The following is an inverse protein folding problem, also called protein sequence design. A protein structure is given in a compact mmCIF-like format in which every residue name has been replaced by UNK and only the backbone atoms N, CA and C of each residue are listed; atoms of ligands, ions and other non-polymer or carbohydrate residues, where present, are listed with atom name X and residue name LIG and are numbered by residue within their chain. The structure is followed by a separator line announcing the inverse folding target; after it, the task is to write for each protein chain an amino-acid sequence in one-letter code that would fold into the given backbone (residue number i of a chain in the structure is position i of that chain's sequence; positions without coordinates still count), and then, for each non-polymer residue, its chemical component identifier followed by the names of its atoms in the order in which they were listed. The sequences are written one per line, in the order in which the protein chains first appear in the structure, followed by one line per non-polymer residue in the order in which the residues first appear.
data_IF_668156099073
#
_entry.id   IF_668156099073
#
_cell.length_a   1.000
_cell.length_b   1.000
_cell.length_c   1.000
_cell.angle_alpha   90.00
_cell.angle_beta   90.00
_cell.angle_gamma   90.00
#
_symmetry.space_group_name_H-M   'P 1'
#
loop_
_entity.id
_entity.type
_entity.pdbx_description
1 polymer ?
#
# COMPACT_ATOMS: atom_id res chain seq x y z
N UNK A 1 0.93 39.36 12.43
CA UNK A 1 1.82 39.62 13.09
C UNK A 1 3.58 39.70 12.49
N UNK A 2 4.40 40.53 13.13
CA UNK A 2 5.66 40.04 12.66
C UNK A 2 6.06 38.31 13.35
N UNK A 3 6.67 37.48 12.71
CA UNK A 3 7.43 36.08 13.13
C UNK A 3 8.23 35.63 11.73
N UNK A 4 9.17 34.88 12.67
CA UNK A 4 9.81 33.77 11.84
C UNK A 4 9.33 33.08 10.90
N UNK A 5 9.48 33.21 9.75
CA UNK A 5 9.05 31.79 8.86
C UNK A 5 10.11 31.79 7.98
N UNK A 6 9.86 30.43 6.94
CA UNK A 6 10.34 30.01 6.06
C UNK A 6 10.42 30.95 4.75
N UNK A 7 11.58 30.90 4.22
CA UNK A 7 11.63 31.97 2.77
C UNK A 7 12.61 30.90 1.90
N UNK A 8 12.02 30.89 0.57
CA UNK A 8 12.25 30.07 -0.33
C UNK A 8 13.02 31.27 -1.79
N UNK A 9 14.23 30.59 -1.92
CA UNK A 9 14.61 31.31 -3.26
C UNK A 9 14.23 30.32 -4.02
N UNK A 10 13.68 31.33 -5.45
CA UNK A 10 12.96 30.68 -6.61
C UNK A 10 14.01 29.99 -7.71
N UNK A 11 15.42 30.88 -7.68
CA UNK A 11 16.48 31.41 -8.28
C UNK A 11 17.34 30.00 -8.44
N UNK A 12 17.67 29.76 -6.98
CA UNK A 12 18.41 29.04 -6.47
C UNK A 12 17.93 27.27 -6.10
N UNK A 13 16.50 27.50 -6.38
CA UNK A 13 15.80 26.11 -5.91
C UNK A 13 15.68 25.13 -7.30
N UNK A 14 16.63 23.91 -7.28
CA UNK A 14 16.31 22.86 -8.25
C UNK A 14 15.05 22.07 -8.50
N UNK A 15 14.19 22.38 -7.86
CA UNK A 15 12.97 21.97 -8.42
C UNK A 15 12.53 20.10 -7.70
N UNK A 16 13.83 20.01 -6.71
CA UNK A 16 13.92 18.46 -6.44
C UNK A 16 12.72 18.16 -5.19
N UNK A 17 11.68 18.94 -4.68
CA UNK A 17 11.10 18.49 -3.92
C UNK A 17 10.51 18.13 -2.05
N UNK A 18 12.00 17.85 -2.34
CA UNK A 18 12.22 17.02 -0.88
C UNK A 18 11.79 18.23 0.39
N UNK A 19 12.39 19.37 0.53
CA UNK A 19 11.69 20.37 1.32
C UNK A 19 9.95 20.26 1.61
N UNK A 20 9.23 20.03 0.39
CA UNK A 20 7.89 19.74 0.60
C UNK A 20 7.40 18.14 1.06
N UNK A 21 8.09 17.40 0.99
CA UNK A 21 8.24 15.98 1.32
C UNK A 21 8.54 15.99 3.07
N UNK A 22 9.48 17.14 3.38
CA UNK A 22 9.95 17.16 5.10
C UNK A 22 9.26 18.05 5.80
N UNK A 23 8.10 18.69 5.07
CA UNK A 23 7.08 19.40 5.71
C UNK A 23 6.08 18.82 6.03
N UNK A 24 5.86 18.48 7.42
CA UNK A 24 5.02 17.71 8.29
C UNK A 24 3.36 18.57 8.49
N UNK A 25 4.01 19.81 8.41
CA UNK A 25 2.57 20.64 8.28
C UNK A 25 2.09 20.89 7.18
N UNK A 26 2.77 20.40 6.22
CA UNK A 26 2.08 20.33 4.46
C UNK A 26 2.31 21.90 3.99
N UNK A 27 2.99 23.22 4.70
CA UNK A 27 3.35 24.44 3.97
C UNK A 27 3.84 24.72 3.14
N UNK A 28 4.64 23.83 2.29
CA UNK A 28 5.47 23.96 1.26
C UNK A 28 4.97 23.09 0.31
N UNK A 29 4.08 23.67 -0.89
CA UNK A 29 4.32 22.81 -2.17
C UNK A 29 4.89 23.34 -3.44
N UNK A 30 4.84 21.99 -4.44
CA UNK A 30 5.49 22.22 -5.49
C UNK A 30 5.10 22.99 -6.41
N UNK A 31 4.89 24.62 -7.41
CA UNK A 31 4.32 25.31 -8.41
C UNK A 31 5.64 25.27 -9.26
N UNK A 32 4.38 25.06 -10.86
CA UNK A 32 5.77 25.17 -11.28
C UNK A 32 7.03 24.97 -11.66
N UNK A 33 7.21 24.12 -11.02
CA UNK A 33 8.72 23.39 -10.37
C UNK A 33 9.32 23.83 -9.71
N UNK A 34 8.97 24.76 -8.90
CA UNK A 34 9.50 25.83 -8.13
C UNK A 34 8.51 25.27 -6.49
N UNK A 35 9.13 25.53 -5.48
CA UNK A 35 9.03 25.22 -4.21
C UNK A 35 8.60 26.68 -3.37
N UNK A 36 7.37 26.16 -3.11
CA UNK A 36 6.70 28.09 -2.51
C UNK A 36 6.06 27.48 -1.42
N UNK A 37 6.04 28.30 -0.61
CA UNK A 37 5.52 28.46 0.99
C UNK A 37 4.08 28.93 0.52
N UNK A 38 3.41 27.77 0.42
CA UNK A 38 1.81 27.95 -0.22
C UNK A 38 0.66 28.92 1.08
N UNK A 39 0.68 28.81 1.97
CA UNK A 39 0.11 29.77 3.19
C UNK A 39 1.07 29.67 4.49
N UNK A 40 1.28 31.16 5.02
CA UNK A 40 1.91 31.61 5.99
C UNK A 40 1.64 30.85 7.44
N UNK A 41 -0.20 31.24 7.43
CA UNK A 41 -0.64 29.90 8.70
C UNK A 41 -0.35 28.55 8.50
N UNK A 42 0.17 28.00 7.60
CA UNK A 42 1.01 26.55 8.00
C UNK A 42 1.89 26.56 8.29
N UNK A 43 3.10 27.43 8.23
CA UNK A 43 4.96 27.20 8.41
C UNK A 43 4.68 27.85 9.74
N UNK A 44 5.55 26.47 10.71
CA UNK A 44 5.32 26.98 12.15
C UNK A 44 6.69 27.48 12.77
N UNK A 45 7.51 27.72 11.77
CA UNK A 45 9.26 28.58 11.79
C UNK A 45 10.03 27.63 12.16
N UNK A 46 9.66 26.01 12.46
CA UNK A 46 10.51 25.55 13.28
C UNK A 46 12.12 25.18 12.18
N UNK A 47 11.46 25.25 10.84
CA UNK A 47 12.64 24.92 9.97
C UNK A 47 13.05 23.70 9.58
N UNK A 48 12.03 22.60 9.72
CA UNK A 48 12.76 20.94 9.29
C UNK A 48 12.61 21.33 8.07
N UNK A 49 12.58 22.06 6.92
CA UNK A 49 12.79 21.97 5.48
C UNK A 49 14.21 22.22 5.43
N UNK A 50 14.94 22.92 5.87
CA UNK A 50 16.34 23.42 5.38
C UNK A 50 17.02 22.58 5.33
N UNK A 51 17.58 21.71 6.18
CA UNK A 51 18.34 20.01 5.97
C UNK A 51 18.00 19.67 4.78
N UNK A 52 16.90 19.62 4.19
CA UNK A 52 16.54 18.72 3.62
C UNK A 52 16.61 19.26 2.26
N UNK A 53 16.96 20.52 1.78
CA UNK A 53 17.37 21.38 0.84
C UNK A 53 19.04 21.26 -0.05
N UNK A 54 19.30 20.64 -0.77
CA UNK A 54 20.39 20.32 -1.43
C UNK A 54 21.50 21.41 -2.01
N UNK A 55 20.40 22.02 -2.54
CA UNK A 55 21.05 23.27 -3.01
C UNK A 55 21.19 24.86 -2.10
N UNK A 56 20.47 24.72 -0.40
CA UNK A 56 20.45 25.86 0.65
C UNK A 56 19.49 27.02 0.12
N UNK A 57 18.82 26.62 -0.85
CA UNK A 57 17.57 27.79 -1.32
C UNK A 57 16.76 28.08 0.12
N UNK A 58 16.86 27.69 0.61
CA UNK A 58 15.34 28.05 2.11
C UNK A 58 16.66 28.49 3.39
N UNK A 59 15.58 29.70 3.35
CA UNK A 59 16.22 30.15 4.72
C UNK A 59 15.28 30.92 6.02
N UNK A 60 15.41 31.49 6.81
CA UNK A 60 14.52 31.99 8.22
C UNK A 60 14.47 33.42 7.60
N UNK A 61 13.31 33.67 7.47
CA UNK A 61 12.98 35.85 7.69
C UNK A 61 12.05 36.06 8.22
N UNK A 62 12.20 37.55 9.47
CA UNK A 62 11.40 37.76 10.07
C UNK A 62 10.69 38.77 8.95
N UNK A 63 8.81 38.63 8.47
CA UNK A 63 8.40 39.15 8.14
C UNK A 63 6.78 39.49 8.54
N UNK A 64 5.95 40.09 8.54
CA UNK A 64 4.27 40.54 8.32
C UNK A 64 4.28 38.93 8.02
N UNK A 65 3.79 37.69 8.88
CA UNK A 65 3.11 36.68 8.45
C UNK A 65 1.47 36.46 9.15
N UNK A 66 0.47 35.83 8.97
CA UNK A 66 -0.54 35.19 9.71
C UNK A 66 0.32 34.37 10.70
N UNK A 67 -0.80 34.34 11.57
CA UNK A 67 -0.10 33.29 12.73
C UNK A 67 -0.11 32.24 12.61
N UNK A 68 0.40 30.45 13.27
CA UNK A 68 0.84 29.98 13.02
C UNK A 68 -0.96 29.21 13.50
N UNK A 69 -1.84 28.39 12.47
CA UNK A 69 -3.13 27.75 12.95
C UNK A 69 -2.60 26.28 12.75
N UNK A 70 -2.48 25.51 14.01
CA UNK A 70 -2.89 24.43 14.33
C UNK A 70 -3.55 23.57 13.11
N UNK A 71 -5.61 24.05 13.69
CA UNK A 71 -6.29 23.55 13.43
C UNK A 71 -6.33 23.44 11.55
N UNK A 72 -6.44 24.66 10.69
CA UNK A 72 -6.29 24.87 9.77
C UNK A 72 -5.02 24.19 8.61
N UNK A 73 -3.41 23.37 9.86
CA UNK A 73 -2.97 22.23 9.12
C UNK A 73 -3.80 21.19 9.61
N UNK A 74 -4.36 20.95 10.29
CA UNK A 74 -5.14 19.39 10.24
C UNK A 74 -5.97 19.43 9.34
N UNK A 75 -6.63 20.54 9.17
CA UNK A 75 -7.72 20.41 8.35
C UNK A 75 -6.98 19.86 6.75
N UNK A 76 -6.01 20.95 6.34
CA UNK A 76 -5.38 20.47 5.14
C UNK A 76 -4.72 19.25 5.56
N UNK A 77 -3.96 18.72 5.69
CA UNK A 77 -3.56 17.43 6.17
C UNK A 77 -4.89 16.15 5.53
N UNK A 78 -6.01 16.29 6.43
CA UNK A 78 -6.90 15.57 6.11
C UNK A 78 -7.48 15.71 5.00
N UNK A 79 -7.38 16.93 4.36
CA UNK A 79 -8.10 17.15 2.90
C UNK A 79 -7.19 16.40 1.63
N UNK A 80 -5.47 16.65 2.11
CA UNK A 80 -4.97 15.60 1.08
C UNK A 80 -4.62 14.62 1.36
N UNK A 81 -5.07 14.14 2.44
CA UNK A 81 -5.40 11.99 3.09
C UNK A 81 -6.53 11.70 2.03
N UNK A 82 -7.50 12.93 2.19
CA UNK A 82 -9.47 12.19 1.26
C UNK A 82 -8.86 12.60 -0.17
N UNK A 83 -7.74 13.34 -0.99
CA UNK A 83 -7.71 13.84 -2.30
C UNK A 83 -6.85 12.75 -2.92
N UNK A 84 -6.22 12.44 -2.19
CA UNK A 84 -4.88 11.36 -2.67
C UNK A 84 -4.86 9.91 -2.65
N UNK A 85 -5.95 9.32 -2.26
CA UNK A 85 -6.02 7.45 -2.43
C UNK A 85 -6.22 7.58 -3.96
N UNK A 86 -5.06 7.22 -4.63
CA UNK A 86 -5.46 6.63 -5.73
C UNK A 86 -6.66 5.43 -5.43
N UNK A 87 -7.60 4.81 -6.82
CA UNK A 87 -8.81 4.10 -6.57
C UNK A 87 -7.86 2.73 -6.22
N UNK A 88 -6.72 2.43 -6.65
CA UNK A 88 -5.79 1.12 -6.59
C UNK A 88 -5.83 0.91 -4.67
N UNK A 89 -5.80 1.69 -3.94
CA UNK A 89 -5.51 1.79 -2.52
C UNK A 89 -7.19 1.67 -1.77
N UNK A 90 -7.81 2.09 -2.45
CA UNK A 90 -9.19 2.29 -1.62
C UNK A 90 -9.74 0.85 -1.52
N UNK A 91 -9.86 0.33 0.34
CA UNK A 91 -10.34 -0.88 0.42
C UNK A 91 -11.46 -1.00 0.20
N UNK A 92 -12.38 -1.93 -0.64
CA UNK A 92 -13.26 -2.44 -1.28
C UNK A 92 -13.43 -3.86 -0.70
N UNK A 93 -14.90 -4.12 0.34
CA UNK A 93 -16.01 -5.32 -0.14
C UNK A 93 -16.52 -5.69 -0.79
N UNK A 94 -16.44 -6.54 -2.03
CA UNK A 94 -17.37 -6.74 -3.20
C UNK A 94 -18.67 -7.72 -2.87
N UNK A 95 -19.45 -7.74 -2.58
CA UNK A 95 -20.79 -8.59 -1.86
C UNK A 95 -20.90 -9.49 -3.89
N UNK A 96 -20.41 -10.93 -3.54
CA UNK A 96 -20.32 -11.70 -4.61
C UNK A 96 -21.36 -12.67 -3.98
N UNK A 97 -22.65 -12.40 -4.63
CA UNK A 97 -24.07 -13.89 -3.83
C UNK A 97 -23.27 -15.27 -4.92
N UNK A 98 -23.61 -16.12 -3.57
CA UNK A 98 -23.09 -17.59 -4.38
C UNK A 98 -24.31 -17.50 -5.60
N UNK A 99 -23.30 -17.98 -6.65
CA UNK A 99 -24.76 -18.32 -8.02
C UNK A 99 -25.14 -19.43 -7.66
N UNK A 100 -26.52 -19.60 -7.98
CA UNK A 100 -27.37 -20.48 -8.39
C UNK A 100 -26.50 -21.19 -9.29
N UNK A 101 -26.11 -22.40 -8.67
CA UNK A 101 -25.41 -23.48 -9.99
C UNK A 101 -26.46 -24.15 -11.08
N UNK A 102 -27.36 -23.03 -11.26
CA UNK A 102 -28.39 -23.70 -12.42
C UNK A 102 -26.91 -24.03 -13.50
N UNK A 103 -27.27 -25.29 -14.02
CA UNK A 103 -26.60 -25.86 -15.06
C UNK A 103 -26.53 -24.82 -16.47
N UNK A 104 -25.87 -24.87 -17.49
CA UNK A 104 -25.51 -24.52 -19.14
C UNK A 104 -25.15 -23.40 -18.92
N UNK A 105 -24.77 -22.29 -18.36
CA UNK A 105 -24.02 -21.47 -18.67
C UNK A 105 -23.02 -21.02 -17.36
N UNK A 106 -21.96 -22.01 -16.77
CA UNK A 106 -21.36 -21.50 -15.86
C UNK A 106 -20.39 -20.25 -15.80
N UNK A 107 -21.03 -19.50 -15.58
CA UNK A 107 -19.95 -18.17 -15.20
C UNK A 107 -18.70 -17.88 -14.92
N UNK A 108 -18.03 -17.68 -16.18
CA UNK A 108 -16.89 -17.16 -15.86
C UNK A 108 -16.28 -16.07 -15.39
N UNK A 109 -17.48 -15.52 -14.88
CA UNK A 109 -17.03 -14.49 -13.88
C UNK A 109 -16.27 -14.43 -12.44
N UNK A 110 -15.52 -13.24 -12.66
CA UNK A 110 -14.51 -13.17 -11.50
C UNK A 110 -15.22 -13.48 -9.76
N UNK A 111 -14.06 -14.27 -9.80
CA UNK A 111 -14.52 -14.35 -7.84
C UNK A 111 -13.95 -13.73 -7.24
N UNK A 112 -13.45 -12.73 -7.24
CA UNK A 112 -12.81 -11.77 -6.50
C UNK A 112 -13.53 -10.65 -5.32
N UNK A 113 -13.73 -11.09 -4.21
CA UNK A 113 -14.42 -10.19 -2.92
C UNK A 113 -13.72 -9.44 -2.05
N UNK A 114 -13.09 -8.81 -2.61
CA UNK A 114 -11.94 -7.51 -2.27
C UNK A 114 -10.96 -6.39 -2.87
N UNK A 115 -10.98 -5.61 -2.52
CA UNK A 115 -9.88 -4.80 -3.08
C UNK A 115 -9.28 -3.89 -1.87
N UNK A 116 -8.00 -3.65 -2.02
CA UNK A 116 -6.98 -4.57 -3.39
C UNK A 116 -6.10 -5.54 -3.01
N UNK A 117 -5.77 -5.85 -3.90
CA UNK A 117 -5.13 -7.85 -3.96
C UNK A 117 -3.29 -7.63 -3.64
N UNK A 118 -2.82 -6.32 -3.86
CA UNK A 118 -0.96 -6.24 -3.96
C UNK A 118 -1.22 -6.09 -2.34
N UNK A 119 0.02 -7.03 -2.06
CA UNK A 119 0.34 -7.22 -0.71
C UNK A 119 0.94 -5.68 -0.27
N UNK A 120 1.31 -5.22 -1.21
CA UNK A 120 2.02 -3.58 -0.75
C UNK A 120 1.12 -2.87 -0.27
N UNK A 121 -0.32 -3.01 -0.75
CA UNK A 121 -1.29 -1.69 -0.96
C UNK A 121 -2.35 -2.73 0.50
N UNK A 122 -2.97 -3.39 0.36
CA UNK A 122 -3.60 -4.08 1.45
C UNK A 122 -3.16 -3.83 2.80
N UNK A 123 -4.25 -2.96 3.08
CA UNK A 123 -3.92 -2.94 4.84
C UNK A 123 -4.25 -3.80 5.85
N UNK A 124 -3.54 -3.36 6.64
CA UNK A 124 -2.96 -4.93 7.61
C UNK A 124 -4.17 -5.46 8.44
N UNK A 125 -5.16 -4.16 8.63
CA UNK A 125 -6.35 -4.52 9.62
C UNK A 125 -7.40 -4.52 9.05
N UNK A 126 -7.24 -4.63 7.52
CA UNK A 126 -8.93 -4.46 6.97
C UNK A 126 -9.65 -5.75 6.86
N UNK A 127 -11.05 -5.30 7.03
CA UNK A 127 -12.38 -5.99 7.77
C UNK A 127 -12.06 -7.36 6.85
N UNK A 128 -12.31 -7.27 5.67
CA UNK A 128 -12.08 -8.41 5.22
C UNK A 128 -11.51 -9.22 5.45
N UNK A 129 -10.21 -9.96 6.20
CA UNK A 129 -9.19 -10.36 6.99
C UNK A 129 -10.48 -11.57 8.03
N UNK A 130 -11.74 -10.93 8.66
CA UNK A 130 -11.90 -11.56 9.41
C UNK A 130 -12.42 -12.40 9.14
N UNK A 131 -12.26 -14.05 9.87
CA UNK A 131 -12.95 -15.21 9.52
C UNK A 131 -12.41 -15.99 8.19
N UNK A 132 -11.48 -15.20 7.44
CA UNK A 132 -10.79 -15.67 6.27
C UNK A 132 -10.07 -16.89 5.80
N UNK A 133 -10.49 -17.37 4.51
CA UNK A 133 -9.42 -18.16 4.28
C UNK A 133 -8.48 -17.70 3.26
N UNK A 134 -6.98 -17.09 3.51
CA UNK A 134 -6.32 -16.52 2.53
C UNK A 134 -5.53 -17.11 1.90
N UNK A 135 -6.02 -16.58 0.67
CA UNK A 135 -4.68 -16.87 -0.68
C UNK A 135 -3.64 -16.15 -0.48
N UNK A 136 -2.43 -16.59 -1.04
CA UNK A 136 -1.36 -15.54 -0.74
C UNK A 136 -0.57 -16.29 -2.38
N UNK A 137 -0.47 -15.12 -3.74
CA UNK A 137 0.16 -15.87 -4.75
C UNK A 137 0.60 -15.16 -5.10
N UNK A 138 1.61 -15.78 -5.84
CA UNK A 138 2.90 -14.95 -6.92
C UNK A 138 2.12 -14.40 -8.35
N UNK A 139 2.31 -13.03 -8.62
CA UNK A 139 1.80 -12.58 -9.45
C UNK A 139 1.38 -13.56 -10.72
N UNK A 140 2.18 -14.03 -11.36
CA UNK A 140 2.57 -14.56 -12.91
C UNK A 140 1.31 -15.76 -12.45
N UNK A 141 0.90 -16.46 -11.14
CA UNK A 141 0.14 -17.79 -11.09
C UNK A 141 -1.50 -17.48 -12.02
N UNK A 142 -1.73 -16.61 -11.81
CA UNK A 142 -3.07 -15.97 -12.45
C UNK A 142 -3.20 -16.25 -14.02
N UNK A 143 -2.00 -15.65 -14.42
CA UNK A 143 -1.27 -15.16 -15.48
C UNK A 143 -1.40 -16.63 -16.28
N UNK A 144 -0.51 -17.91 -15.58
CA UNK A 144 0.15 -18.94 -15.99
C UNK A 144 -1.46 -20.25 -16.16
N UNK A 145 -2.05 -19.76 -14.76
CA UNK A 145 -3.54 -21.38 -14.65
C UNK A 145 -5.00 -20.66 -15.03
N UNK A 146 -5.33 -21.15 -16.07
CA UNK A 146 -6.27 -20.33 -16.60
C UNK A 146 -7.14 -20.74 -15.51
N UNK A 147 -7.39 -21.28 -14.56
CA UNK A 147 -8.87 -21.55 -13.86
C UNK A 147 -8.82 -20.75 -12.67
N UNK A 148 -8.10 -19.71 -12.66
CA UNK A 148 -7.35 -19.77 -10.86
C UNK A 148 -8.09 -18.64 -10.28
N UNK A 149 -8.85 -17.93 -11.12
CA UNK A 149 -10.35 -17.53 -10.16
C UNK A 149 -11.16 -19.02 -9.55
N UNK A 150 -11.36 -19.64 -10.64
CA UNK A 150 -12.56 -21.11 -9.66
C UNK A 150 -11.55 -21.60 -8.97
N UNK A 151 -10.41 -21.78 -8.99
CA UNK A 151 -10.00 -23.24 -8.15
C UNK A 151 -8.97 -22.48 -6.90
N UNK A 152 -8.43 -21.35 -6.95
CA UNK A 152 -7.88 -20.77 -6.04
C UNK A 152 -8.74 -19.01 -5.54
N UNK A 153 -8.92 -18.19 -6.18
CA UNK A 153 -9.87 -17.37 -5.72
C UNK A 153 -11.10 -17.38 -5.25
N UNK A 154 -11.74 -18.44 -5.31
CA UNK A 154 -13.34 -18.34 -4.78
C UNK A 154 -13.47 -19.18 -3.26
N UNK A 155 -13.93 -18.08 -2.79
CA UNK A 155 -13.64 -18.12 -0.88
C UNK A 155 -12.69 -17.92 -0.20
N UNK A 156 -12.00 -17.01 -0.98
CA UNK A 156 -10.29 -16.68 -0.21
C UNK A 156 -10.39 -15.17 -0.49
N UNK A 157 -9.54 -14.78 0.41
CA UNK A 157 -9.16 -13.28 0.59
C UNK A 157 -7.99 -13.31 -0.39
N UNK A 158 -7.81 -12.61 -1.36
CA UNK A 158 -6.52 -12.77 -2.04
C UNK A 158 -5.55 -12.36 -2.25
N UNK A 159 -4.14 -12.49 -1.86
CA UNK A 159 -3.06 -11.33 -1.27
C UNK A 159 -1.75 -11.83 -2.70
N UNK A 160 -1.56 -10.63 -3.56
CA UNK A 160 -0.75 -11.15 -4.25
C UNK A 160 0.77 -10.01 -4.69
N UNK A 161 1.58 -10.89 -4.82
CA UNK A 161 3.32 -10.13 -5.14
C UNK A 161 4.46 -10.92 -5.72
N UNK A 162 5.29 -10.23 -5.72
CA UNK A 162 6.07 -10.54 -6.37
C UNK A 162 7.71 -10.39 -5.94
N UNK A 163 7.85 -10.83 -5.03
CA UNK A 163 9.17 -10.50 -3.91
C UNK A 163 10.70 -10.51 -5.05
N UNK A 164 10.49 -11.26 -6.31
CA UNK A 164 11.65 -10.54 -7.14
C UNK A 164 11.53 -8.94 -7.90
N UNK A 165 10.56 -8.33 -7.81
CA UNK A 165 9.27 -7.03 -8.57
C UNK A 165 9.95 -6.40 -7.79
N UNK A 166 9.21 -6.39 -6.54
CA UNK A 166 8.77 -5.40 -5.37
C UNK A 166 10.13 -5.27 -4.93
N UNK A 167 11.16 -5.93 -4.19
CA UNK A 167 12.43 -5.95 -3.93
C UNK A 167 12.27 -5.48 -2.45
N UNK A 168 11.24 -6.43 -2.26
CA UNK A 168 10.52 -6.01 -0.43
C UNK A 168 10.40 -7.52 0.00
N UNK A 169 10.51 -7.51 1.64
CA UNK A 169 10.36 -8.85 2.49
C UNK A 169 8.93 -8.48 3.12
N UNK A 170 8.31 -9.54 2.38
CA UNK A 170 6.49 -9.43 2.59
C UNK A 170 6.34 -10.37 4.12
N UNK A 171 7.38 -11.04 4.70
CA UNK A 171 7.00 -11.21 5.58
C UNK A 171 6.89 -10.86 7.29
N UNK A 172 7.14 -9.42 7.33
CA UNK A 172 6.52 -8.77 8.34
C UNK A 172 5.12 -8.23 8.16
N UNK A 173 4.79 -7.83 7.21
CA UNK A 173 3.17 -7.54 7.01
C UNK A 173 2.23 -8.64 6.63
N UNK A 174 2.74 -9.68 6.46
CA UNK A 174 1.84 -11.13 6.67
C UNK A 174 1.75 -11.19 7.68
N UNK A 175 3.14 -11.10 8.66
CA UNK A 175 2.69 -11.55 9.93
C UNK A 175 1.92 -10.54 10.64
N UNK A 176 2.08 -9.45 10.32
CA UNK A 176 0.91 -8.31 11.30
C UNK A 176 -0.66 -8.55 10.46
N UNK A 177 -0.40 -9.34 9.19
CA UNK A 177 -2.28 -9.31 8.78
C UNK A 177 -2.53 -10.90 9.39
N UNK A 178 -2.07 -11.74 9.88
CA UNK A 178 -2.11 -12.77 10.41
C UNK A 178 -2.36 -12.51 11.64
N UNK A 179 -1.73 -12.12 12.59
CA UNK A 179 -1.66 -11.59 13.92
C UNK A 179 -2.46 -10.98 14.40
N UNK A 180 -2.90 -9.64 13.22
CA UNK A 180 -3.93 -8.76 13.65
C UNK A 180 -5.37 -9.78 13.47
N UNK A 181 -5.73 -10.57 12.51
CA UNK A 181 -7.04 -10.81 12.25
C UNK A 181 -7.44 -12.03 12.69
N UNK A 182 -8.60 -12.37 12.61
CA UNK A 182 -9.19 -13.94 12.77
C UNK A 182 -8.79 -14.80 11.16
N UNK A 183 -7.93 -15.57 10.57
CA UNK A 183 -7.80 -16.10 9.83
C UNK A 183 -8.16 -17.63 9.95
N UNK A 184 -8.35 -18.27 8.70
CA UNK A 184 -9.17 -20.05 8.81
C UNK A 184 -7.74 -20.89 8.46
N UNK A 185 -7.29 -20.10 7.70
CA UNK A 185 -6.64 -20.99 6.57
C UNK A 185 -5.52 -19.89 5.65
N UNK A 186 -4.30 -20.61 5.31
CA UNK A 186 -3.45 -20.24 4.65
C UNK A 186 -3.31 -20.97 3.17
N UNK A 187 -3.53 -20.59 1.70
CA UNK A 187 -2.82 -21.24 0.82
C UNK A 187 -2.19 -20.31 0.35
N UNK A 188 -0.81 -20.95 -0.55
CA UNK A 188 0.00 -20.44 -0.76
C UNK A 188 0.08 -20.91 -2.19
N UNK A 189 -0.05 -20.18 -3.54
CA UNK A 189 0.34 -20.28 -4.69
C UNK A 189 1.63 -19.64 -5.39
N UNK A 190 2.56 -20.75 -6.03
CA UNK A 190 3.67 -19.92 -6.49
C UNK A 190 3.72 -21.06 -7.86
N UNK A 191 4.61 -20.16 -8.60
CA UNK A 191 5.53 -20.74 -9.84
C UNK A 191 6.98 -21.82 -9.48
N UNK A 192 6.66 -23.28 -10.27
CA UNK A 192 8.05 -23.84 -9.92
C UNK A 192 9.42 -23.14 -10.25
N UNK A 193 9.55 -21.91 -10.71
CA UNK A 193 10.98 -21.39 -10.98
C UNK A 193 11.31 -20.44 -10.02
N UNK A 194 12.88 -20.48 -9.59
CA UNK A 194 13.40 -20.54 -8.16
C UNK A 194 12.74 -18.76 -7.31
N UNK A 195 12.72 -17.86 -8.21
CA UNK A 195 12.23 -16.72 -8.45
C UNK A 195 11.51 -16.76 -7.06
N UNK A 196 9.81 -17.28 -7.28
CA UNK A 196 8.94 -17.16 -6.50
C UNK A 196 9.32 -17.96 -5.05
N UNK A 197 10.44 -18.54 -5.08
CA UNK A 197 10.89 -18.72 -3.49
C UNK A 197 10.81 -18.04 -2.02
N UNK A 198 10.76 -16.53 -2.70
CA UNK A 198 10.78 -15.94 -1.87
C UNK A 198 9.51 -15.71 -0.97
N UNK A 199 8.29 -16.09 -1.83
CA UNK A 199 7.06 -15.95 -1.50
C UNK A 199 6.33 -17.02 -0.35
N UNK A 200 6.77 -18.08 -0.65
CA UNK A 200 6.83 -19.30 0.10
C UNK A 200 7.68 -19.18 1.40
N UNK A 201 8.52 -18.69 1.19
CA UNK A 201 9.44 -18.25 2.42
C UNK A 201 8.99 -17.11 3.41
N UNK A 202 8.36 -15.96 2.78
CA UNK A 202 7.34 -14.69 3.70
C UNK A 202 6.38 -15.36 4.21
N UNK A 203 5.72 -16.00 3.75
CA UNK A 203 4.24 -17.01 3.92
C UNK A 203 4.65 -17.80 5.15
N UNK A 204 5.69 -18.51 5.23
CA UNK A 204 6.20 -19.74 5.97
C UNK A 204 6.56 -19.05 7.64
N UNK A 205 7.60 -17.80 7.27
CA UNK A 205 7.83 -17.07 8.32
C UNK A 205 6.81 -16.36 9.10
N UNK A 206 5.76 -15.88 8.40
CA UNK A 206 4.53 -15.07 8.38
C UNK A 206 4.13 -15.73 9.52
N UNK A 207 3.35 -17.35 9.34
CA UNK A 207 3.32 -18.23 9.64
C UNK A 207 3.15 -18.68 11.01
N UNK A 208 4.77 -18.60 11.17
CA UNK A 208 5.67 -18.99 12.36
C UNK A 208 5.54 -18.47 13.42
N UNK A 209 5.54 -16.97 12.91
CA UNK A 209 5.68 -16.00 13.92
C UNK A 209 4.64 -14.96 14.12
N UNK A 210 3.13 -15.52 13.73
CA UNK A 210 2.01 -14.45 13.76
C UNK A 210 1.28 -15.54 15.47
N UNK A 211 1.43 -16.01 16.18
CA UNK A 211 1.40 -16.41 17.56
C UNK A 211 0.11 -17.31 17.47
N UNK A 212 -0.66 -17.77 16.30
CA UNK A 212 -1.16 -18.54 16.10
C UNK A 212 -1.06 -19.66 14.87
N UNK A 213 -1.71 -20.80 15.33
CA UNK A 213 -1.66 -22.38 15.09
C UNK A 213 -2.43 -22.15 13.46
N UNK A 214 -2.25 -22.10 12.49
CA UNK A 214 -2.53 -21.61 11.10
C UNK A 214 -2.11 -23.42 10.47
N UNK A 215 -3.39 -23.59 9.88
CA UNK A 215 -3.10 -24.67 8.48
C UNK A 215 -2.57 -24.11 7.37
N UNK A 216 -1.96 -24.70 6.88
CA UNK A 216 -0.69 -23.68 5.86
C UNK A 216 -0.44 -25.22 4.70
N UNK A 217 -0.97 -24.73 3.19
CA UNK A 217 -0.41 -25.57 2.29
C UNK A 217 -0.02 -24.68 1.15
N UNK A 218 1.19 -25.40 0.19
CA UNK A 218 1.72 -24.05 -0.89
C UNK A 218 1.59 -25.40 -2.39
N UNK A 219 1.15 -24.84 -3.25
CA UNK A 219 0.67 -25.20 -4.57
C UNK A 219 1.73 -24.46 -4.99
N UNK A 220 2.68 -25.08 -6.49
CA UNK A 220 3.11 -25.37 -7.04
C UNK A 220 2.81 -25.32 -8.85
N UNK A 221 2.55 -24.12 -9.42
CA UNK A 221 2.46 -24.30 -10.83
C UNK A 221 3.35 -23.90 -11.94
N UNK A 222 3.80 -25.03 -13.30
CA UNK A 222 4.83 -25.40 -13.59
C UNK A 222 4.35 -24.39 -14.70
N UNK A 223 5.54 -23.75 -15.14
CA UNK A 223 5.97 -22.92 -16.54
C UNK A 223 4.64 -23.22 -17.59
N UNK A 224 4.30 -24.38 -17.81
CA UNK A 224 3.19 -25.27 -18.64
C UNK A 224 1.94 -24.20 -18.35
N UNK A 225 1.91 -24.07 -17.15
CA UNK A 225 0.77 -23.55 -16.22
C UNK A 225 -0.25 -24.71 -15.55
N UNK A 226 -0.07 -25.76 -15.81
CA UNK A 226 -0.24 -26.94 -14.73
C UNK A 226 0.15 -27.36 -13.19
N UNK A 227 -0.54 -27.84 -12.50
CA UNK A 227 -0.34 -27.87 -11.08
C UNK A 227 0.49 -28.96 -11.28
N UNK A 228 1.92 -28.34 -10.22
CA UNK A 228 3.01 -29.57 -10.20
C UNK A 228 2.71 -30.98 -9.25
N UNK A 229 2.68 -32.31 -9.47
CA UNK A 229 2.19 -33.29 -8.79
C UNK A 229 3.64 -33.64 -7.90
#
# INVERSE_FOLDING_TARGET
MIRTVIHINEELCSGCGLCASACKEGAIAMVNGKARLIRDDYCDGLGNCLPACPVGAISFVQREAAAFDEEAVKEHLARKQQVSGCPGMKVRAMKRTAANESAENADNGSRLRQWPVQIRLAPPTAAFYQGADLLIAADCTAYAYGRFHQDFIRDRIVLIGCPKLDDTDYSLKLTDILAKNEIRSVTVVRMEVPCCGGISYAAEKAVARCGKKLPMQIITIGTDGEICR
#
